data_IF_963542503356
#
_entry.id   IF_963542503356
#
_cell.length_a   1.000
_cell.length_b   1.000
_cell.length_c   1.000
_cell.angle_alpha   90.00
_cell.angle_beta   90.00
_cell.angle_gamma   90.00
#
_symmetry.space_group_name_H-M   'P 1'
#
loop_
_entity.id
_entity.type
_entity.pdbx_description
1 polymer ?
#
# COMPACT_ATOMS: atom_id res chain seq x y z
N UNK A 1 0.28 28.23 -6.88
CA UNK A 1 0.84 26.89 -5.33
C UNK A 1 1.46 28.19 -5.02
N UNK A 2 1.05 27.72 -3.34
CA UNK A 2 1.78 28.66 -2.39
C UNK A 2 2.52 27.22 -1.18
N UNK A 3 3.51 27.57 -0.80
CA UNK A 3 4.38 26.57 -0.42
C UNK A 3 4.13 27.09 1.22
N UNK A 4 3.40 27.63 1.71
CA UNK A 4 3.19 28.23 3.04
C UNK A 4 1.42 27.82 2.92
N UNK A 5 0.91 27.75 2.02
CA UNK A 5 -0.43 26.96 2.40
C UNK A 5 -0.49 25.67 1.98
N UNK A 6 0.16 25.04 1.19
CA UNK A 6 0.43 23.57 1.32
C UNK A 6 1.31 23.45 2.96
N UNK A 7 2.08 23.81 3.41
CA UNK A 7 2.43 23.27 4.67
C UNK A 7 1.54 23.63 5.46
N UNK A 8 0.23 24.52 6.07
CA UNK A 8 -0.69 24.25 6.52
C UNK A 8 -1.37 23.80 6.67
N UNK A 9 -2.35 23.28 5.46
CA UNK A 9 -3.06 22.21 5.13
C UNK A 9 -2.51 20.78 5.59
N UNK A 10 -1.27 20.68 4.87
CA UNK A 10 -0.33 18.98 5.64
C UNK A 10 -0.39 18.85 7.21
N UNK A 11 -0.02 20.04 8.04
CA UNK A 11 0.30 19.92 9.23
C UNK A 11 -1.61 19.87 9.97
N UNK A 12 -2.40 20.53 9.44
CA UNK A 12 -3.68 20.51 10.28
C UNK A 12 -4.29 19.44 9.74
N UNK A 13 -4.17 18.47 8.25
CA UNK A 13 -4.36 17.32 7.78
C UNK A 13 -3.85 16.39 9.34
N UNK A 14 -2.58 15.90 9.35
CA UNK A 14 -1.44 15.31 10.53
C UNK A 14 -2.68 15.36 11.82
N UNK A 15 -2.64 16.20 12.24
CA UNK A 15 -3.75 16.80 13.32
C UNK A 15 -4.85 15.83 13.54
N UNK A 16 -5.73 16.48 12.25
CA UNK A 16 -6.65 16.04 12.30
C UNK A 16 -7.62 14.59 11.69
N UNK A 17 -6.17 13.42 11.32
CA UNK A 17 -6.55 12.60 11.36
C UNK A 17 -5.17 11.31 12.31
N UNK A 18 -4.80 12.10 13.18
CA UNK A 18 -3.73 11.48 14.10
C UNK A 18 -2.54 10.68 13.96
N UNK A 19 -2.10 11.16 12.23
CA UNK A 19 -0.87 10.55 11.45
C UNK A 19 0.51 11.04 11.57
N UNK A 20 1.46 9.71 12.07
CA UNK A 20 2.51 10.39 11.90
C UNK A 20 3.58 11.22 11.10
N UNK A 21 4.29 11.90 11.84
CA UNK A 21 5.15 13.25 10.96
C UNK A 21 6.08 12.94 10.28
N UNK A 22 6.16 11.89 9.76
CA UNK A 22 7.07 11.15 9.06
C UNK A 22 6.47 10.56 7.32
N UNK A 23 4.98 10.67 7.55
CA UNK A 23 4.12 10.63 6.59
C UNK A 23 4.18 11.29 5.35
N UNK A 24 4.89 12.76 5.28
CA UNK A 24 5.29 13.66 4.58
C UNK A 24 6.66 13.19 3.94
N UNK A 25 7.12 12.14 4.82
CA UNK A 25 8.92 12.04 3.94
C UNK A 25 8.51 10.99 3.55
N UNK A 26 7.51 9.85 3.38
CA UNK A 26 7.72 8.67 2.51
C UNK A 26 7.18 8.84 1.03
N UNK A 27 8.50 8.13 0.63
CA UNK A 27 8.45 8.82 -1.05
C UNK A 27 7.41 8.06 -1.59
N UNK A 28 5.73 7.29 -1.08
CA UNK A 28 4.96 7.27 -1.89
C UNK A 28 3.96 8.17 -1.66
N UNK A 29 3.83 9.14 -0.65
CA UNK A 29 3.07 10.40 -0.24
C UNK A 29 3.72 11.32 -1.26
N UNK A 30 4.88 11.70 -1.43
CA UNK A 30 5.90 12.58 -2.38
C UNK A 30 5.43 11.74 -4.05
N UNK A 31 5.36 10.67 -4.21
CA UNK A 31 5.12 10.22 -5.71
C UNK A 31 3.24 10.92 -5.66
N UNK A 32 2.36 10.64 -4.58
CA UNK A 32 1.08 11.01 -4.70
C UNK A 32 0.57 12.47 -4.63
N UNK A 33 1.28 13.26 -4.13
CA UNK A 33 1.64 14.51 -4.50
C UNK A 33 1.63 15.12 -6.14
N UNK A 34 2.92 14.58 -6.35
CA UNK A 34 3.33 14.57 -7.41
C UNK A 34 2.49 14.36 -8.99
N UNK A 35 1.71 13.12 -8.57
CA UNK A 35 0.76 13.15 -9.65
C UNK A 35 -1.03 13.30 -9.34
N UNK A 36 -0.63 14.18 -8.53
CA UNK A 36 -1.90 15.15 -8.32
C UNK A 36 -1.80 16.56 -8.61
N UNK A 37 -0.20 17.16 -8.61
CA UNK A 37 -0.17 18.40 -9.26
C UNK A 37 -0.45 18.40 -10.67
N UNK A 38 -0.22 17.52 -11.17
CA UNK A 38 -0.50 16.82 -12.60
C UNK A 38 -1.54 16.88 -12.99
N UNK A 39 -2.51 16.80 -12.39
CA UNK A 39 -4.21 16.34 -12.57
C UNK A 39 -4.52 17.71 -13.25
N UNK A 40 -5.28 17.56 -14.53
CA UNK A 40 -5.68 19.03 -14.99
C UNK A 40 -7.08 19.33 -14.95
N UNK A 41 -7.75 17.99 -14.39
CA UNK A 41 -9.57 17.84 -13.93
C UNK A 41 -9.75 17.71 -12.75
N UNK A 42 -8.95 17.97 -11.61
CA UNK A 42 -8.75 17.93 -10.06
C UNK A 42 -9.07 16.33 -9.63
N UNK A 43 -8.98 16.03 -8.61
CA UNK A 43 -8.82 14.72 -8.59
C UNK A 43 -9.43 13.80 -7.32
N UNK A 44 -10.41 12.48 -8.15
CA UNK A 44 -11.40 11.67 -8.02
C UNK A 44 -11.62 10.81 -6.26
N UNK A 45 -11.30 11.29 -5.59
CA UNK A 45 -10.56 10.59 -3.93
C UNK A 45 -11.81 9.77 -4.22
N UNK A 46 -11.44 8.33 -4.04
CA UNK A 46 -12.39 6.73 -3.92
C UNK A 46 -12.84 6.83 -2.39
N UNK A 47 -13.97 6.64 -2.59
CA UNK A 47 -15.11 6.40 -1.58
C UNK A 47 -14.51 5.39 -1.00
N UNK A 48 -14.84 4.70 0.69
CA UNK A 48 -14.48 3.68 1.43
C UNK A 48 -14.77 2.30 1.08
N UNK A 49 -15.73 1.96 0.05
CA UNK A 49 -16.02 0.86 -0.36
C UNK A 49 -14.97 0.78 -1.71
N UNK A 50 -14.88 1.54 -2.50
CA UNK A 50 -13.93 1.43 -4.26
C UNK A 50 -12.68 1.85 -3.06
N UNK A 51 -12.42 2.02 -2.28
CA UNK A 51 -10.53 1.68 -1.36
C UNK A 51 -10.95 0.35 -1.31
N UNK A 52 -11.78 -0.03 -0.24
CA UNK A 52 -11.54 -1.72 0.42
C UNK A 52 -11.10 -2.73 -0.80
N UNK A 53 -12.28 -2.39 -1.98
CA UNK A 53 -12.54 -3.26 -2.86
C UNK A 53 -11.28 -3.04 -3.75
N UNK A 54 -10.18 -1.70 -4.56
CA UNK A 54 -9.03 -1.76 -5.10
C UNK A 54 -8.05 -2.80 -4.29
N UNK A 55 -7.76 -2.42 -2.35
CA UNK A 55 -6.76 -2.99 -1.86
C UNK A 55 -7.08 -4.65 -1.71
N UNK A 56 -8.08 -5.04 -2.26
CA UNK A 56 -8.87 -6.25 -2.51
C UNK A 56 -8.49 -7.23 -3.54
N UNK A 57 -7.94 -6.13 -4.74
CA UNK A 57 -7.91 -6.82 -6.20
C UNK A 57 -6.53 -7.13 -6.54
N UNK A 58 -5.95 -5.49 -5.68
CA UNK A 58 -4.38 -5.71 -5.83
C UNK A 58 -3.86 -7.16 -5.12
N UNK A 59 -4.34 -7.22 -3.69
CA UNK A 59 -3.76 -8.29 -3.26
C UNK A 59 -3.52 -9.92 -3.88
N UNK A 60 -5.03 -9.83 -4.36
CA UNK A 60 -5.68 -11.22 -5.10
C UNK A 60 -4.72 -11.02 -6.88
N UNK A 61 -4.45 -10.05 -7.32
CA UNK A 61 -3.85 -9.88 -8.65
C UNK A 61 -1.96 -10.47 -7.98
N UNK A 62 -1.57 -9.93 -6.91
CA UNK A 62 -0.33 -10.33 -6.56
C UNK A 62 -0.18 -11.53 -6.07
N UNK A 63 -1.24 -12.36 -5.58
CA UNK A 63 -1.12 -13.59 -5.32
C UNK A 63 -1.54 -14.27 -6.73
N UNK A 64 -2.27 -13.92 -7.52
CA UNK A 64 -2.46 -14.69 -8.87
C UNK A 64 -1.42 -14.62 -9.60
N UNK A 65 -0.30 -13.46 -9.71
CA UNK A 65 0.87 -13.52 -10.25
C UNK A 65 2.14 -14.24 -9.64
N UNK A 66 1.92 -14.40 -8.14
CA UNK A 66 2.69 -15.10 -7.65
C UNK A 66 2.69 -16.61 -8.03
N UNK A 67 1.18 -17.33 -8.22
CA UNK A 67 0.90 -18.60 -8.32
C UNK A 67 1.12 -18.91 -9.97
N UNK A 68 1.20 -17.87 -10.75
CA UNK A 68 1.29 -18.19 -12.04
C UNK A 68 3.39 -18.35 -12.11
N UNK A 69 4.33 -17.44 -11.57
CA UNK A 69 5.48 -18.00 -11.64
C UNK A 69 5.78 -19.13 -10.63
N UNK A 70 4.64 -19.67 -10.04
CA UNK A 70 4.80 -20.87 -9.21
C UNK A 70 4.81 -22.14 -10.05
N UNK A 71 3.68 -21.79 -10.78
CA UNK A 71 2.81 -22.87 -12.03
C UNK A 71 4.03 -23.22 -13.33
N UNK A 72 4.92 -21.90 -13.03
CA UNK A 72 6.20 -22.44 -14.29
C UNK A 72 7.42 -23.09 -13.48
N UNK A 73 7.61 -23.17 -12.45
CA UNK A 73 8.76 -23.55 -11.44
C UNK A 73 8.64 -24.94 -11.50
N UNK A 74 6.26 -25.53 -11.55
CA UNK A 74 6.40 -27.00 -11.26
C UNK A 74 6.90 -28.16 -12.61
N UNK A 75 7.31 -27.38 -13.83
CA UNK A 75 7.81 -28.38 -14.88
C UNK A 75 9.22 -28.81 -14.72
N UNK A 76 9.92 -28.11 -14.02
CA UNK A 76 11.31 -28.45 -13.44
C UNK A 76 11.42 -29.00 -12.68
N UNK A 77 11.24 -30.25 -12.28
CA UNK A 77 12.20 -31.21 -11.63
C UNK A 77 11.20 -31.97 -10.00
N UNK A 78 11.84 -32.99 -9.86
CA UNK A 78 11.69 -33.52 -8.23
C UNK A 78 12.39 -33.48 -7.36
N UNK A 79 12.39 -33.48 -6.28
CA UNK A 79 13.29 -33.43 -5.16
C UNK A 79 13.56 -31.91 -4.80
N UNK A 80 13.15 -31.25 -3.54
CA UNK A 80 13.20 -31.53 -2.02
C UNK A 80 12.37 -30.83 -1.51
N UNK A 81 12.05 -31.42 0.20
CA UNK A 81 11.29 -31.34 0.92
C UNK A 81 11.18 -30.10 1.25
N UNK A 82 10.24 -29.23 1.35
CA UNK A 82 10.28 -28.06 2.23
C UNK A 82 9.47 -28.12 3.38
N UNK A 83 9.99 -27.97 4.72
CA UNK A 83 9.95 -28.01 5.74
C UNK A 83 8.83 -26.58 5.91
N UNK A 84 8.04 -26.53 6.16
CA UNK A 84 7.13 -25.14 6.48
C UNK A 84 7.04 -24.93 8.30
N UNK A 85 8.09 -23.80 8.44
CA UNK A 85 8.15 -23.52 9.93
C UNK A 85 7.22 -22.62 9.76
N UNK A 86 5.93 -22.95 10.50
CA UNK A 86 4.87 -22.15 10.97
C UNK A 86 5.41 -21.27 11.93
N UNK A 87 5.45 -19.89 11.86
CA UNK A 87 5.55 -19.03 12.63
C UNK A 87 4.14 -18.62 13.55
N UNK A 88 4.01 -19.49 15.05
CA UNK A 88 3.35 -18.86 15.55
C UNK A 88 3.65 -17.42 16.43
N UNK A 89 2.42 -16.46 16.08
CA UNK A 89 3.13 -15.15 17.03
C UNK A 89 1.87 -15.00 17.97
N UNK A 90 2.46 -15.08 19.55
CA UNK A 90 2.42 -15.00 20.52
C UNK A 90 1.55 -13.87 21.03
N UNK A 91 0.78 -13.91 21.25
CA UNK A 91 -0.57 -12.83 21.89
C UNK A 91 0.09 -12.31 23.23
N UNK A 92 0.66 -11.48 23.47
CA UNK A 92 0.98 -11.30 24.66
C UNK A 92 0.11 -10.35 25.20
N UNK A 93 -1.19 -10.95 26.03
CA UNK A 93 -2.19 -10.08 26.49
C UNK A 93 -1.44 -9.59 27.89
N UNK A 94 -2.11 -8.44 28.09
CA UNK A 94 -2.04 -7.41 29.16
C UNK A 94 -1.74 -7.45 30.71
#
# INVERSE_FOLDING_TARGET
YSESVFRQAAILWLIETDQPIHVLQHPTFQKMVEITSRARNGIKIPNRAQTRQAIIDIFKTSLLNLRKRFSVRRQLSPLYHTSCKFLQSDSVKG
#
